data_IF_450215415130
#
_entry.id   IF_450215415130
#
_cell.length_a   1.000
_cell.length_b   1.000
_cell.length_c   1.000
_cell.angle_alpha   90.00
_cell.angle_beta   90.00
_cell.angle_gamma   90.00
#
_symmetry.space_group_name_H-M   'P 1'
#
loop_
_entity.id
_entity.type
_entity.pdbx_description
1 polymer ?
#
# COMPACT_ATOMS: atom_id res chain seq x y z
N UNK A 1 17.31 -8.79 1.13
CA UNK A 1 15.83 -7.69 0.45
C UNK A 1 16.47 -6.45 0.51
N UNK A 2 16.19 -5.75 -1.06
CA UNK A 2 15.96 -4.49 -0.77
C UNK A 2 14.77 -3.44 -1.27
N UNK A 3 14.26 -2.46 -0.21
CA UNK A 3 13.55 -1.96 -0.20
C UNK A 3 14.13 -0.44 0.35
N UNK A 4 12.98 0.57 -0.33
CA UNK A 4 13.39 2.16 -0.07
C UNK A 4 13.61 2.72 1.71
N UNK A 5 12.75 1.73 2.28
CA UNK A 5 12.84 1.53 4.01
C UNK A 5 13.44 0.46 4.44
N UNK A 6 13.96 0.82 5.65
CA UNK A 6 14.17 -0.63 6.32
C UNK A 6 13.01 -0.81 7.12
N UNK A 7 13.12 -1.64 8.00
CA UNK A 7 11.64 -2.10 8.46
C UNK A 7 11.92 -2.42 10.01
N UNK A 8 11.98 -0.99 10.22
CA UNK A 8 12.23 -0.31 11.60
C UNK A 8 12.07 0.96 11.26
N UNK A 9 11.51 2.20 12.47
CA UNK A 9 11.11 3.24 12.42
C UNK A 9 12.52 3.54 14.07
N UNK A 10 13.07 4.82 13.86
CA UNK A 10 13.91 4.71 15.00
C UNK A 10 12.84 5.58 16.34
N UNK A 11 12.94 5.34 17.36
CA UNK A 11 12.34 6.17 18.39
C UNK A 11 13.30 6.33 19.72
N UNK A 12 12.48 6.96 20.83
CA UNK A 12 13.63 7.14 22.07
C UNK A 12 13.67 5.92 22.49
N UNK A 13 15.38 5.43 22.36
CA UNK A 13 16.16 4.75 22.95
C UNK A 13 16.51 3.29 22.17
N UNK A 14 16.09 3.70 20.86
CA UNK A 14 16.57 2.46 19.92
C UNK A 14 15.38 2.18 18.85
N UNK A 15 15.42 0.84 18.59
CA UNK A 15 14.68 0.86 17.10
C UNK A 15 13.40 0.25 17.70
N UNK A 16 12.31 0.25 17.00
CA UNK A 16 10.92 -0.22 16.84
C UNK A 16 10.76 -0.97 15.51
N UNK A 17 9.75 -1.85 15.13
CA UNK A 17 8.81 -2.28 13.93
C UNK A 17 8.51 -1.92 13.45
N UNK A 18 8.46 -1.02 12.22
CA UNK A 18 7.70 0.08 11.09
C UNK A 18 6.22 -0.87 10.87
N UNK A 19 4.96 -0.14 11.41
CA UNK A 19 3.78 -0.36 11.06
C UNK A 19 3.04 -0.52 9.59
N UNK A 20 3.95 -0.73 8.63
CA UNK A 20 3.66 -1.18 7.10
C UNK A 20 3.52 -2.62 6.89
N UNK A 21 2.44 -2.82 5.86
CA UNK A 21 2.03 -3.73 5.77
C UNK A 21 3.14 -4.65 5.01
N UNK A 22 3.91 -3.83 4.12
CA UNK A 22 4.91 -4.58 3.52
C UNK A 22 6.17 -4.93 4.49
N UNK A 23 6.42 -4.68 5.70
CA UNK A 23 7.60 -4.82 6.78
C UNK A 23 6.28 -6.10 7.03
N UNK A 24 5.63 -6.13 7.24
CA UNK A 24 4.70 -7.27 7.91
C UNK A 24 4.72 -8.41 7.00
N UNK A 25 5.04 -8.45 5.97
CA UNK A 25 4.60 -9.50 4.69
C UNK A 25 5.67 -9.81 4.64
N UNK A 26 7.22 -8.98 4.69
CA UNK A 26 8.50 -9.46 4.44
C UNK A 26 9.31 -10.12 5.51
N UNK A 27 9.04 -9.44 6.55
CA UNK A 27 9.99 -9.72 7.76
C UNK A 27 9.86 -11.18 8.38
N UNK A 28 8.62 -11.97 8.12
CA UNK A 28 8.81 -13.16 8.53
C UNK A 28 9.68 -14.01 7.75
N UNK A 29 9.56 -13.57 6.01
CA UNK A 29 10.13 -14.46 5.38
C UNK A 29 11.74 -14.59 5.49
N UNK A 30 12.15 -13.03 5.74
CA UNK A 30 13.64 -12.95 5.97
C UNK A 30 14.16 -14.04 7.16
N UNK A 31 13.35 -13.90 7.91
CA UNK A 31 13.65 -14.45 9.33
C UNK A 31 13.67 -16.22 9.15
N UNK A 32 13.27 -16.46 8.17
CA UNK A 32 12.67 -17.99 8.20
C UNK A 32 14.15 -18.20 7.11
N UNK A 33 15.02 -17.42 6.54
CA UNK A 33 15.65 -17.62 5.34
C UNK A 33 17.01 -17.34 5.83
N UNK A 34 17.59 -16.96 6.89
CA UNK A 34 18.79 -15.94 7.46
C UNK A 34 19.26 -14.37 6.57
N UNK A 35 18.23 -14.18 5.95
CA UNK A 35 18.22 -12.87 5.19
C UNK A 35 18.53 -11.81 5.68
N UNK A 36 19.29 -10.71 4.72
CA UNK A 36 19.85 -9.44 5.45
C UNK A 36 18.75 -8.29 4.88
N UNK A 37 18.52 -7.54 5.05
CA UNK A 37 17.61 -6.31 4.50
C UNK A 37 18.53 -4.55 4.04
N UNK A 38 18.49 -4.24 3.05
CA UNK A 38 19.15 -2.96 2.70
C UNK A 38 18.08 -2.10 2.69
N UNK A 39 18.29 -1.03 3.25
CA UNK A 39 17.05 0.29 3.34
C UNK A 39 17.85 1.05 3.98
N UNK A 40 16.75 2.77 3.22
CA UNK A 40 16.96 3.78 4.32
C UNK A 40 16.13 3.74 5.23
N UNK A 41 17.16 4.22 6.92
CA UNK A 41 16.67 4.35 8.22
C UNK A 41 15.34 5.07 7.97
N UNK A 42 15.51 5.88 7.32
CA UNK A 42 14.10 6.85 8.05
C UNK A 42 14.87 8.08 8.22
N UNK A 43 15.70 8.48 9.07
CA UNK A 43 16.47 9.28 9.20
C UNK A 43 17.46 10.29 8.30
N UNK A 44 17.29 11.61 8.12
CA UNK A 44 17.96 12.31 6.87
C UNK A 44 19.24 12.47 7.49
N UNK A 45 20.27 12.99 6.73
CA UNK A 45 21.36 13.79 7.34
C UNK A 45 21.96 12.60 8.67
N UNK A 46 21.54 11.32 8.65
CA UNK A 46 21.99 10.81 9.97
C UNK A 46 22.76 8.92 9.66
N UNK A 47 23.86 8.99 9.15
CA UNK A 47 24.65 7.53 9.35
C UNK A 47 24.24 7.14 10.50
N UNK A 48 23.42 5.67 10.04
CA UNK A 48 23.64 4.30 10.74
C UNK A 48 24.23 3.02 10.27
N UNK A 49 25.32 2.68 11.35
CA UNK A 49 25.75 1.53 11.23
C UNK A 49 25.12 0.12 10.68
N UNK A 50 25.40 -0.83 10.24
CA UNK A 50 24.55 -2.04 10.42
C UNK A 50 24.47 -2.73 11.58
N UNK A 51 23.49 -2.82 12.26
CA UNK A 51 22.98 -3.54 12.86
C UNK A 51 21.84 -5.07 12.43
N UNK A 52 21.34 -5.73 13.62
CA UNK A 52 20.85 -6.72 14.02
C UNK A 52 19.33 -6.25 14.84
N UNK A 53 18.02 -6.86 13.83
CA UNK A 53 17.01 -6.86 14.59
C UNK A 53 15.76 -7.39 14.53
N UNK A 54 15.28 -7.87 15.09
CA UNK A 54 14.40 -9.32 15.52
C UNK A 54 14.82 -10.38 14.40
N UNK A 55 16.16 -10.85 14.46
CA UNK A 55 16.95 -11.48 14.01
C UNK A 55 17.44 -11.42 12.43
N UNK A 56 16.68 -10.14 11.98
CA UNK A 56 17.34 -9.63 10.77
C UNK A 56 18.33 -9.30 10.48
N UNK A 57 19.42 -8.81 9.80
CA UNK A 57 20.58 -8.40 9.60
C UNK A 57 20.12 -7.34 8.57
N UNK A 58 20.83 -5.62 9.05
CA UNK A 58 19.50 -4.93 8.50
C UNK A 58 20.80 -3.68 7.91
N UNK A 59 20.85 -3.10 7.11
CA UNK A 59 22.04 -2.50 6.29
C UNK A 59 21.63 -1.39 5.74
N UNK A 60 21.87 -0.04 6.54
CA UNK A 60 21.14 1.28 6.37
C UNK A 60 22.26 1.92 5.23
N UNK A 61 20.80 2.52 4.14
CA UNK A 61 21.36 3.25 3.10
C UNK A 61 21.49 4.45 3.69
N UNK A 62 22.62 5.87 3.55
CA UNK A 62 22.03 7.22 4.02
C UNK A 62 21.31 8.26 2.92
N UNK A 63 20.27 8.27 3.36
CA UNK A 63 19.92 9.69 2.32
C UNK A 63 20.39 11.02 3.14
N UNK A 64 20.94 12.23 2.61
CA UNK A 64 20.59 13.18 2.86
C UNK A 64 19.06 14.20 2.62
N UNK A 65 19.44 15.20 3.07
CA UNK A 65 18.04 16.18 3.03
C UNK A 65 17.02 16.42 1.44
N UNK A 66 18.57 16.93 0.50
CA UNK A 66 18.37 16.68 -1.17
C UNK A 66 17.91 15.58 -1.43
N UNK A 67 18.19 14.25 -0.92
CA UNK A 67 17.90 12.91 -1.27
C UNK A 67 16.10 12.94 -1.32
N UNK A 68 15.81 12.96 0.11
CA UNK A 68 14.88 12.97 0.83
C UNK A 68 14.03 13.90 -0.57
N UNK A 69 14.17 15.53 -0.12
CA UNK A 69 13.39 15.88 -1.12
C UNK A 69 13.07 15.73 -2.59
N UNK A 70 14.52 15.75 -3.13
CA UNK A 70 14.39 15.31 -4.89
C UNK A 70 14.20 13.61 -5.10
N UNK A 71 14.70 12.55 -4.36
CA UNK A 71 14.41 11.35 -5.20
C UNK A 71 13.08 10.99 -4.65
N UNK A 72 12.94 11.48 -2.89
CA UNK A 72 11.59 10.52 -2.57
C UNK A 72 9.91 11.43 -2.31
N UNK A 73 10.27 12.93 -2.21
CA UNK A 73 9.13 13.39 -2.49
C UNK A 73 9.55 14.01 -3.88
N UNK A 74 10.28 14.16 -4.67
CA UNK A 74 10.27 14.72 -6.18
C UNK A 74 10.37 13.77 -7.18
N UNK A 75 10.87 12.60 -7.51
CA UNK A 75 10.93 11.99 -8.85
C UNK A 75 9.74 10.76 -8.33
N UNK A 76 10.22 10.03 -7.33
CA UNK A 76 9.34 8.62 -7.06
C UNK A 76 8.22 9.33 -6.62
N UNK A 77 7.77 10.33 -5.43
CA UNK A 77 6.22 10.67 -5.36
C UNK A 77 5.95 12.13 -5.72
N UNK A 78 5.95 12.86 -6.82
CA UNK A 78 5.64 14.24 -7.46
C UNK A 78 5.79 13.51 -9.39
N UNK A 79 6.60 12.62 -9.40
CA UNK A 79 6.68 11.58 -11.13
C UNK A 79 6.06 10.45 -11.30
N UNK A 80 6.61 9.50 -10.63
CA UNK A 80 6.19 8.07 -10.71
C UNK A 80 5.10 8.01 -9.98
N UNK A 81 4.80 8.07 -8.58
CA UNK A 81 3.72 7.72 -7.95
C UNK A 81 1.66 8.44 -8.85
N UNK A 82 2.14 9.52 -9.34
CA UNK A 82 1.08 10.61 -9.77
C UNK A 82 1.03 9.11 -11.90
N UNK A 83 2.00 9.41 -12.19
CA UNK A 83 2.13 8.63 -13.50
C UNK A 83 1.84 7.23 -13.27
N UNK A 84 1.86 6.27 -12.21
CA UNK A 84 1.16 4.52 -12.14
C UNK A 84 0.30 4.82 -11.42
N UNK A 85 -0.26 5.86 -11.10
CA UNK A 85 -1.64 5.61 -10.81
C UNK A 85 -2.75 6.71 -11.37
N UNK A 86 -2.68 6.63 -12.97
CA UNK A 86 -3.47 7.01 -14.40
C UNK A 86 -3.76 8.28 -14.15
N UNK A 87 -2.41 9.13 -13.89
CA UNK A 87 -2.68 10.60 -13.75
C UNK A 87 -4.08 11.43 -12.61
N UNK A 88 -4.45 10.52 -11.76
CA UNK A 88 -5.34 11.24 -11.29
C UNK A 88 -4.91 12.66 -10.76
N UNK A 89 -3.91 12.92 -10.13
CA UNK A 89 -2.97 14.40 -10.52
C UNK A 89 -1.87 14.31 -11.54
N UNK A 90 -1.55 15.66 -12.35
CA UNK A 90 -0.35 15.61 -13.47
C UNK A 90 0.84 15.48 -12.73
N UNK A 91 1.87 14.36 -12.81
CA UNK A 91 3.17 14.42 -13.00
C UNK A 91 3.86 15.45 -13.10
N UNK A 92 5.11 16.08 -12.49
CA UNK A 92 6.15 16.92 -12.54
C UNK A 92 6.99 16.15 -13.02
N UNK A 93 7.71 16.06 -13.87
CA UNK A 93 8.93 16.66 -14.63
C UNK A 93 10.50 17.21 -14.42
N UNK A 94 11.20 16.47 -13.87
CA UNK A 94 12.95 17.10 -13.22
C UNK A 94 13.45 16.76 -13.43
N UNK A 95 14.52 17.45 -14.23
CA UNK A 95 15.81 16.57 -14.38
C UNK A 95 17.00 16.27 -13.58
N UNK A 96 16.87 17.26 -12.47
CA UNK A 96 17.98 17.13 -11.39
C UNK A 96 17.03 16.00 -10.30
N UNK A 97 15.59 15.98 -10.26
CA UNK A 97 15.05 14.91 -9.61
C UNK A 97 15.53 13.12 -10.07
N UNK A 98 15.52 13.16 -11.26
CA UNK A 98 15.83 12.15 -12.26
C UNK A 98 17.43 11.93 -11.95
N UNK A 99 18.24 12.62 -11.85
CA UNK A 99 20.01 12.73 -11.50
C UNK A 99 19.77 12.03 -10.08
N UNK A 100 19.25 12.69 -9.34
CA UNK A 100 19.00 12.19 -7.93
C UNK A 100 18.37 10.78 -7.71
N UNK A 101 17.62 10.61 -8.42
CA UNK A 101 16.90 9.30 -8.60
C UNK A 101 18.04 7.90 -8.32
N UNK A 102 18.62 8.44 -10.05
CA UNK A 102 19.67 7.54 -10.29
C UNK A 102 20.68 7.83 -9.14
N UNK A 103 21.50 8.64 -9.29
CA UNK A 103 22.31 8.46 -7.43
C UNK A 103 21.98 7.71 -6.68
N UNK A 104 21.08 8.30 -6.37
CA UNK A 104 20.55 6.89 -5.09
C UNK A 104 20.26 5.21 -5.54
N UNK A 105 19.57 4.84 -6.41
CA UNK A 105 19.92 3.62 -6.81
C UNK A 105 21.09 3.18 -7.40
N UNK A 106 21.61 4.09 -7.56
CA UNK A 106 23.66 3.74 -7.68
C UNK A 106 24.38 3.30 -6.05
N UNK A 107 23.63 3.75 -5.33
CA UNK A 107 24.04 3.84 -3.52
C UNK A 107 23.64 2.58 -3.40
N UNK A 108 22.40 2.53 -3.60
CA UNK A 108 21.26 0.77 -3.17
C UNK A 108 21.79 -0.34 -4.06
N UNK A 109 22.51 -0.38 -4.79
CA UNK A 109 23.13 -1.46 -5.57
C UNK A 109 24.31 -1.58 -5.42
N UNK A 110 25.23 -0.50 -5.05
CA UNK A 110 26.61 -1.03 -4.29
C UNK A 110 26.41 -1.44 -3.27
N UNK A 111 25.47 -0.89 -2.02
CA UNK A 111 25.24 -1.27 -0.74
C UNK A 111 25.34 -2.86 -0.82
N UNK A 112 24.00 -2.77 -1.85
CA UNK A 112 24.08 -4.37 -2.04
C UNK A 112 24.44 -5.68 -2.68
N UNK A 113 25.36 -4.75 -3.35
CA UNK A 113 26.48 -5.60 -3.89
C UNK A 113 27.78 -5.97 -2.96
N UNK A 114 27.84 -4.92 -1.85
CA UNK A 114 28.85 -5.16 -0.59
C UNK A 114 28.18 -6.41 -0.07
N UNK A 115 26.93 -6.53 0.43
CA UNK A 115 26.99 -7.60 1.31
C UNK A 115 25.74 -9.14 1.05
N UNK A 116 25.89 -9.22 -0.59
CA UNK A 116 25.31 -10.00 -0.90
C UNK A 116 26.28 -11.48 -0.95
N UNK A 117 25.43 -12.18 -0.34
CA UNK A 117 26.78 -13.63 -0.71
C UNK A 117 26.68 -13.61 -2.33
N UNK A 118 27.38 -14.70 -2.58
CA UNK A 118 28.10 -15.35 -3.64
C UNK A 118 26.92 -15.91 -4.59
N UNK A 119 26.60 -15.86 -5.62
CA UNK A 119 25.37 -16.36 -6.02
C UNK A 119 23.53 -16.33 -5.57
N UNK A 120 23.74 -15.37 -4.70
CA UNK A 120 22.47 -14.91 -3.77
C UNK A 120 21.47 -14.67 -4.23
N UNK A 121 20.34 -14.66 -4.00
CA UNK A 121 18.95 -14.16 -4.31
C UNK A 121 18.84 -12.95 -4.52
N UNK A 122 18.80 -11.59 -4.59
CA UNK A 122 18.08 -10.45 -4.13
C UNK A 122 16.95 -10.37 -4.62
N UNK A 123 16.06 -9.72 -3.68
CA UNK A 123 14.61 -9.46 -4.37
C UNK A 123 14.29 -7.70 -4.04
N UNK A 124 14.45 -7.24 -4.87
CA UNK A 124 14.55 -5.71 -4.92
C UNK A 124 12.92 -5.21 -4.75
N UNK A 125 12.06 -4.51 -3.89
CA UNK A 125 11.44 -3.70 -3.73
C UNK A 125 10.75 -2.67 -4.42
N UNK A 126 9.50 -2.45 -5.41
CA UNK A 126 9.20 -1.30 -5.67
C UNK A 126 9.57 0.24 -6.37
N UNK A 127 8.53 0.63 -6.83
CA UNK A 127 9.05 1.94 -8.04
C UNK A 127 10.00 2.68 -7.70
N UNK A 128 10.57 2.69 -6.39
CA UNK A 128 11.84 3.83 -5.69
C UNK A 128 13.23 3.02 -6.47
N UNK A 129 13.27 2.00 -6.63
CA UNK A 129 14.33 1.07 -6.73
C UNK A 129 14.31 0.27 -8.23
N UNK A 130 13.63 0.74 -9.52
CA UNK A 130 13.56 0.38 -10.46
C UNK A 130 15.32 0.30 -11.10
N UNK A 131 15.78 1.20 -11.31
CA UNK A 131 16.97 1.34 -11.53
C UNK A 131 18.31 -0.09 -11.00
N UNK A 132 17.57 -0.87 -9.39
CA UNK A 132 18.41 -1.00 -8.80
C UNK A 132 19.42 -2.41 -9.67
N UNK A 133 18.33 -3.16 -10.31
CA UNK A 133 18.40 -4.25 -10.64
C UNK A 133 19.62 -4.14 -12.02
N UNK A 134 19.00 -3.32 -12.74
CA UNK A 134 20.12 -3.47 -13.84
C UNK A 134 21.73 -3.00 -13.33
N UNK A 135 21.85 -2.15 -12.85
CA UNK A 135 22.82 -1.41 -11.58
C UNK A 135 23.42 -2.59 -11.26
N UNK A 136 23.12 -3.48 -10.79
CA UNK A 136 23.34 -4.64 -9.80
C UNK A 136 23.93 -5.89 -10.63
N UNK A 137 23.29 -5.99 -12.07
CA UNK A 137 23.57 -7.02 -12.79
C UNK A 137 24.65 -6.88 -13.44
N UNK A 138 25.45 -5.43 -13.43
CA UNK A 138 26.82 -4.98 -14.07
C UNK A 138 27.51 -6.01 -12.76
N UNK A 139 27.32 -5.15 -11.59
CA UNK A 139 28.43 -4.96 -10.94
C UNK A 139 28.47 -6.64 -10.35
N UNK A 140 27.62 -7.50 -10.44
CA UNK A 140 27.15 -9.04 -9.83
C UNK A 140 26.23 -9.78 -10.57
N UNK A 141 26.95 -10.00 -12.23
CA UNK A 141 26.77 -11.27 -12.76
C UNK A 141 26.60 -12.44 -11.96
N UNK A 142 26.45 -12.89 -10.61
CA UNK A 142 26.23 -14.14 -10.43
C UNK A 142 24.99 -13.83 -9.47
N UNK A 143 24.57 -13.24 -9.71
CA UNK A 143 23.36 -12.67 -9.01
C UNK A 143 22.23 -13.14 -9.25
N UNK A 144 21.37 -13.80 -8.32
CA UNK A 144 20.06 -13.97 -9.11
C UNK A 144 18.70 -12.78 -8.78
N UNK A 145 18.57 -12.27 -9.45
CA UNK A 145 17.43 -10.71 -9.21
C UNK A 145 15.94 -10.86 -9.54
N UNK A 146 15.44 -10.77 -8.30
CA UNK A 146 13.97 -10.31 -8.53
C UNK A 146 13.40 -8.97 -8.41
N UNK A 147 12.39 -8.51 -9.19
CA UNK A 147 11.84 -7.36 -8.52
C UNK A 147 10.29 -7.22 -8.74
N UNK A 148 9.97 -6.62 -7.07
CA UNK A 148 8.43 -6.80 -6.92
C UNK A 148 7.82 -4.96 -6.91
N UNK A 149 7.02 -4.78 -7.72
CA UNK A 149 6.12 -3.52 -7.98
C UNK A 149 5.09 -3.84 -6.93
N UNK A 150 4.57 -3.16 -5.96
CA UNK A 150 3.82 -3.13 -5.36
C UNK A 150 2.75 -2.00 -5.57
N UNK A 151 2.93 -1.38 -6.33
CA UNK A 151 1.88 -0.45 -6.88
C UNK A 151 1.31 -0.85 -8.60
N UNK A 152 0.23 -0.34 -8.94
CA UNK A 152 -0.15 -0.26 -10.27
C UNK A 152 0.89 0.17 -11.60
N UNK A 153 1.22 -0.80 -12.21
CA UNK A 153 1.82 -0.09 -13.61
C UNK A 153 1.13 0.39 -14.66
N UNK A 154 1.36 1.28 -14.92
CA UNK A 154 0.84 2.12 -16.01
C UNK A 154 0.39 1.42 -17.63
N UNK A 155 -0.48 2.11 -18.22
CA UNK A 155 -0.95 1.70 -19.74
C UNK A 155 0.17 2.22 -20.46
N UNK A 156 1.14 1.48 -21.53
CA UNK A 156 1.77 1.79 -22.41
C UNK A 156 1.50 3.20 -22.83
N UNK A 157 0.48 3.87 -23.38
CA UNK A 157 0.64 4.92 -23.87
C UNK A 157 0.99 5.85 -22.72
N UNK A 158 0.10 6.03 -20.99
CA UNK A 158 0.48 6.84 -20.04
C UNK A 158 1.81 6.76 -19.77
N UNK A 159 3.17 5.61 -19.74
CA UNK A 159 3.97 5.24 -19.78
C UNK A 159 4.96 5.95 -20.70
N UNK A 160 5.14 5.74 -22.01
CA UNK A 160 5.54 6.44 -22.84
C UNK A 160 5.47 8.19 -22.54
N UNK A 161 4.75 8.61 -21.83
CA UNK A 161 5.13 10.30 -21.45
C UNK A 161 6.24 10.43 -20.65
N UNK A 162 6.70 9.13 -19.51
CA UNK A 162 8.09 9.39 -19.10
C UNK A 162 8.86 9.72 -20.11
N UNK A 163 10.31 10.38 -19.61
CA UNK A 163 11.03 10.78 -20.58
C UNK A 163 12.31 10.34 -20.80
N UNK A 164 12.68 9.33 -19.10
CA UNK A 164 13.41 8.39 -19.33
C UNK A 164 12.84 6.94 -19.15
N UNK A 165 11.91 6.80 -19.47
CA UNK A 165 11.06 5.45 -19.69
C UNK A 165 12.35 4.32 -20.31
N UNK A 166 13.08 4.64 -21.26
CA UNK A 166 14.08 3.48 -21.47
C UNK A 166 15.07 3.08 -20.70
N UNK A 167 15.23 4.49 -19.62
CA UNK A 167 16.53 3.36 -18.65
C UNK A 167 15.57 2.88 -17.59
N UNK A 168 14.62 3.15 -17.05
CA UNK A 168 13.79 2.35 -16.03
C UNK A 168 13.40 1.37 -16.71
N UNK A 169 12.90 1.05 -17.85
CA UNK A 169 12.86 -0.09 -18.78
C UNK A 169 13.86 -0.85 -18.62
N UNK A 170 15.70 -0.34 -18.91
CA UNK A 170 16.79 -0.58 -18.56
C UNK A 170 17.23 -1.06 -17.59
N UNK A 171 16.94 -0.58 -16.46
CA UNK A 171 17.08 -1.16 -15.15
C UNK A 171 16.03 -2.73 -15.00
N UNK A 172 14.90 -2.43 -14.97
CA UNK A 172 14.45 -3.46 -15.24
C UNK A 172 14.65 -4.81 -15.75
N UNK A 173 15.21 -4.36 -17.04
CA UNK A 173 15.47 -5.69 -17.82
C UNK A 173 16.62 -6.04 -17.35
N UNK A 174 17.65 -5.50 -15.97
CA UNK A 174 18.63 -6.15 -15.61
C UNK A 174 17.99 -7.68 -14.66
N UNK A 175 16.46 -7.45 -14.53
CA UNK A 175 16.13 -8.98 -13.53
C UNK A 175 16.06 -10.32 -13.95
N UNK A 176 16.06 -11.27 -13.72
CA UNK A 176 15.67 -12.53 -13.86
C UNK A 176 13.73 -12.46 -14.01
N UNK A 177 13.13 -11.96 -12.90
CA UNK A 177 11.45 -11.70 -12.71
C UNK A 177 11.36 -10.70 -12.08
N UNK A 178 10.77 -10.23 -12.71
CA UNK A 178 9.63 -9.15 -12.26
C UNK A 178 7.99 -9.41 -11.77
N UNK A 179 7.85 -9.32 -10.77
CA UNK A 179 6.35 -9.55 -9.98
C UNK A 179 5.58 -8.30 -9.79
N UNK A 180 4.58 -8.40 -10.35
CA UNK A 180 3.53 -7.50 -10.49
C UNK A 180 1.95 -8.17 -9.40
N UNK A 181 1.13 -7.06 -9.06
CA UNK A 181 0.20 -7.58 -8.25
C UNK A 181 -1.08 -7.60 -9.24
N UNK A 182 -1.54 -7.28 -10.23
CA UNK A 182 -2.77 -8.01 -11.01
C UNK A 182 -1.73 -8.25 -13.02
N UNK A 183 -2.78 -8.94 -13.31
CA UNK A 183 -2.10 -9.74 -14.44
C UNK A 183 -2.49 -8.47 -15.83
N UNK A 184 -2.99 -7.34 -15.51
CA UNK A 184 -3.30 -5.93 -16.37
C UNK A 184 -1.61 -5.44 -15.86
N UNK A 185 -1.02 -5.17 -15.08
CA UNK A 185 -0.01 -4.36 -14.60
C UNK A 185 0.91 -5.27 -15.53
N UNK A 186 0.91 -6.11 -15.41
CA UNK A 186 1.82 -7.64 -15.63
C UNK A 186 1.93 -7.46 -17.48
N UNK A 187 0.47 -7.35 -18.20
CA UNK A 187 0.52 -7.47 -19.85
C UNK A 187 0.60 -6.08 -20.19
N UNK A 188 0.64 -4.80 -19.42
CA UNK A 188 0.71 -3.39 -19.97
C UNK A 188 2.77 -3.36 -19.58
N UNK A 189 3.36 -4.62 -18.72
CA UNK A 189 4.74 -4.09 -18.82
C UNK A 189 5.24 -4.54 -19.78
N UNK A 190 4.80 -5.99 -20.15
CA UNK A 190 5.27 -6.74 -21.27
C UNK A 190 4.91 -6.54 -22.58
N UNK A 191 4.41 -5.63 -22.85
CA UNK A 191 3.62 -4.81 -24.47
C UNK A 191 4.61 -3.64 -24.39
N UNK A 192 5.71 -2.80 -22.98
CA UNK A 192 6.83 -2.24 -22.99
C UNK A 192 7.95 -2.69 -23.44
N UNK A 193 8.07 -4.04 -23.15
CA UNK A 193 9.20 -4.69 -23.21
C UNK A 193 9.88 -5.74 -23.97
N UNK A 194 8.36 -6.09 -24.92
CA UNK A 194 8.68 -6.64 -25.79
C UNK A 194 8.81 -8.31 -25.15
N UNK A 195 8.67 -9.37 -26.29
CA UNK A 195 8.76 -10.86 -26.13
C UNK A 195 10.22 -11.39 -26.34
N UNK A 196 11.51 -10.48 -26.55
CA UNK A 196 12.76 -10.76 -26.76
C UNK A 196 13.59 -12.02 -25.55
N UNK A 197 14.37 -12.69 -26.25
CA UNK A 197 15.33 -13.21 -25.30
C UNK A 197 15.94 -12.65 -24.41
N UNK A 198 15.79 -10.99 -24.29
CA UNK A 198 17.02 -10.27 -23.54
C UNK A 198 15.77 -10.00 -22.77
N UNK A 199 14.43 -10.07 -22.54
CA UNK A 199 13.08 -9.71 -21.66
C UNK A 199 13.54 -10.35 -20.01
N UNK A 200 13.17 -9.62 -19.03
CA UNK A 200 13.23 -10.30 -18.04
C UNK A 200 11.89 -11.38 -18.36
N UNK A 201 11.77 -12.26 -17.83
CA UNK A 201 10.46 -13.04 -16.89
C UNK A 201 9.42 -12.18 -16.52
N UNK A 202 8.41 -12.07 -16.61
CA UNK A 202 7.19 -11.32 -15.73
C UNK A 202 6.26 -12.67 -14.97
N UNK A 203 5.33 -11.77 -13.76
CA UNK A 203 4.47 -12.64 -13.43
C UNK A 203 3.38 -12.22 -12.43
N UNK A 204 2.10 -12.71 -12.04
CA UNK A 204 1.23 -12.04 -11.18
C UNK A 204 1.40 -12.77 -9.98
N UNK A 205 1.85 -11.90 -8.95
CA UNK A 205 1.74 -12.51 -7.44
C UNK A 205 1.00 -11.43 -6.47
N UNK A 206 -0.42 -11.77 -6.57
CA UNK A 206 -0.87 -10.58 -5.55
C UNK A 206 -0.62 -11.40 -3.66
N UNK A 207 -0.35 -10.06 -3.50
CA UNK A 207 0.67 -9.84 -2.24
C UNK A 207 -0.43 -10.27 -1.43
N UNK A 208 -0.72 -10.65 -0.08
CA UNK A 208 -1.30 -10.91 1.13
C UNK A 208 -0.91 -10.43 2.41
N UNK A 209 -2.08 -10.81 3.00
CA UNK A 209 -1.40 -10.68 4.96
C UNK A 209 -1.06 -11.78 5.45
N UNK A 210 -0.51 -12.01 6.75
CA UNK A 210 -0.89 -13.19 7.74
C UNK A 210 -1.65 -12.51 8.54
N UNK A 211 -2.79 -13.65 8.06
CA UNK A 211 -4.23 -13.81 8.26
C UNK A 211 -4.27 -13.87 10.39
N UNK A 212 -3.06 -14.62 10.91
CA UNK A 212 -2.64 -15.15 11.87
C UNK A 212 -2.22 -13.96 12.93
N UNK A 213 -1.63 -13.08 12.40
CA UNK A 213 -0.43 -11.69 12.51
C UNK A 213 -1.91 -10.77 13.10
N UNK A 214 -2.74 -10.54 12.29
CA UNK A 214 -3.89 -9.61 12.65
C UNK A 214 -4.63 -9.65 13.67
N UNK A 215 -4.78 -8.35 14.72
CA UNK A 215 -4.64 -8.44 16.13
C UNK A 215 -6.71 -7.90 16.18
N UNK A 216 -7.41 -8.86 16.44
CA UNK A 216 -8.76 -8.92 16.16
C UNK A 216 -8.94 -7.98 18.14
N UNK A 217 -9.81 -7.09 18.34
CA UNK A 217 -10.23 -6.54 19.15
C UNK A 217 -11.22 -7.40 20.17
N UNK A 218 -10.90 -6.91 21.21
CA UNK A 218 -11.54 -8.22 22.17
C UNK A 218 -13.55 -7.32 22.27
N UNK A 219 -14.49 -8.31 22.48
CA UNK A 219 -15.83 -7.89 22.93
C UNK A 219 -16.10 -6.75 23.72
N UNK A 220 -15.39 -6.84 24.84
CA UNK A 220 -15.28 -5.56 25.78
C UNK A 220 -15.13 -4.23 24.91
N UNK A 221 -13.45 -4.03 24.42
CA UNK A 221 -13.06 -3.09 23.88
C UNK A 221 -13.80 -2.58 22.25
N UNK A 222 -14.68 -3.13 21.61
CA UNK A 222 -15.49 -3.69 20.44
C UNK A 222 -16.89 -2.58 21.00
N UNK A 223 -17.28 -3.00 21.92
CA UNK A 223 -18.39 -2.89 22.85
C UNK A 223 -18.33 -1.32 23.19
N UNK A 224 -17.06 -1.02 23.84
CA UNK A 224 -16.94 0.44 24.50
C UNK A 224 -16.39 1.21 23.17
N UNK A 225 -16.19 0.92 22.42
CA UNK A 225 -15.76 1.63 20.87
C UNK A 225 -17.14 2.12 20.43
N UNK A 226 -18.03 1.15 20.37
CA UNK A 226 -19.58 1.51 19.57
C UNK A 226 -20.42 2.28 20.50
N UNK A 227 -20.02 2.26 21.94
CA UNK A 227 -20.45 2.94 22.74
C UNK A 227 -20.38 4.66 22.57
N UNK A 228 -19.25 4.63 22.53
CA UNK A 228 -17.94 6.08 22.06
C UNK A 228 -18.67 7.07 21.41
N UNK A 229 -19.22 6.00 19.96
CA UNK A 229 -19.46 7.06 19.01
C UNK A 229 -21.43 6.49 18.81
N UNK A 230 -21.96 6.23 19.58
CA UNK A 230 -23.15 6.73 19.93
C UNK A 230 -24.10 4.91 19.83
N UNK A 231 -23.56 4.16 19.76
CA UNK A 231 -24.28 3.29 18.93
C UNK A 231 -25.39 2.92 17.50
N UNK A 232 -24.88 3.56 17.03
CA UNK A 232 -25.14 3.64 15.90
C UNK A 232 -26.09 2.47 14.86
N UNK A 233 -26.87 2.66 14.16
CA UNK A 233 -27.62 1.75 13.67
C UNK A 233 -26.57 0.63 12.24
N UNK A 234 -25.60 1.00 12.10
CA UNK A 234 -24.58 1.35 11.32
C UNK A 234 -23.64 1.36 11.41
N UNK A 235 -22.32 1.35 11.58
CA UNK A 235 -21.09 1.63 11.79
C UNK A 235 -19.91 1.43 10.50
N UNK A 236 -19.74 2.17 10.04
CA UNK A 236 -19.01 1.87 8.58
C UNK A 236 -17.41 2.42 9.06
N UNK A 237 -16.27 2.01 8.24
CA UNK A 237 -15.41 2.57 8.73
C UNK A 237 -14.59 2.84 7.15
N UNK A 238 -13.63 3.75 7.20
CA UNK A 238 -12.32 4.12 6.20
C UNK A 238 -11.27 4.25 6.81
N UNK A 239 -10.08 3.29 6.55
CA UNK A 239 -8.88 3.42 7.08
C UNK A 239 -7.97 3.57 5.66
N UNK A 240 -7.38 4.80 5.91
CA UNK A 240 -6.42 4.94 4.52
C UNK A 240 -4.93 5.68 5.13
N UNK A 241 -3.87 5.92 4.69
CA UNK A 241 -2.89 6.97 4.51
C UNK A 241 -4.14 8.50 3.85
N UNK A 242 -3.44 9.56 4.40
CA UNK A 242 -4.11 10.63 3.61
C UNK A 242 -3.31 10.57 2.43
N UNK A 243 -4.06 10.25 1.40
CA UNK A 243 -3.53 10.19 -0.04
C UNK A 243 -4.85 10.24 -0.88
N UNK A 244 -4.55 11.61 -2.39
CA UNK A 244 -5.41 11.80 -3.56
C UNK A 244 -6.01 10.44 -4.11
N UNK A 245 -5.38 9.52 -3.84
CA UNK A 245 -5.71 8.38 -4.56
C UNK A 245 -6.35 7.57 -4.75
N UNK A 246 -6.37 7.89 -2.72
CA UNK A 246 -7.63 6.88 -1.95
C UNK A 246 -9.20 7.16 -1.59
N UNK A 247 -9.69 8.35 -2.59
CA UNK A 247 -11.22 8.44 -2.94
C UNK A 247 -12.14 9.17 -1.85
N UNK A 248 -11.26 9.67 -0.67
CA UNK A 248 -11.73 9.59 0.61
C UNK A 248 -12.71 10.71 0.86
N UNK A 249 -12.70 11.84 -0.21
CA UNK A 249 -13.72 12.51 0.08
C UNK A 249 -14.65 12.02 -0.65
N UNK A 250 -14.76 11.59 -2.06
CA UNK A 250 -15.65 10.71 -2.58
C UNK A 250 -16.71 9.78 -1.91
N UNK A 251 -16.04 9.22 -1.05
CA UNK A 251 -16.24 8.40 -0.49
C UNK A 251 -17.46 9.24 0.96
N UNK A 252 -16.98 10.34 1.64
CA UNK A 252 -17.32 11.11 2.33
C UNK A 252 -19.24 12.19 1.73
N UNK A 253 -18.79 12.36 0.69
CA UNK A 253 -19.84 12.64 0.02
C UNK A 253 -20.87 11.51 -0.55
N UNK A 254 -20.27 10.10 -0.85
CA UNK A 254 -21.63 9.24 -1.09
C UNK A 254 -22.75 9.12 0.48
N UNK A 255 -21.14 9.07 1.46
CA UNK A 255 -21.92 8.88 2.95
C UNK A 255 -22.86 10.08 3.23
N UNK A 256 -22.61 11.68 3.30
CA UNK A 256 -23.38 12.28 2.88
C UNK A 256 -24.67 11.84 2.29
N UNK A 257 -24.92 11.43 1.30
CA UNK A 257 -26.10 11.42 0.49
C UNK A 257 -27.00 10.22 1.19
N UNK A 258 -26.38 9.06 1.80
CA UNK A 258 -27.06 7.54 2.57
C UNK A 258 -27.43 7.99 3.73
N UNK A 259 -26.84 9.82 4.88
CA UNK A 259 -27.59 10.14 5.60
C UNK A 259 -28.73 10.75 5.48
N UNK A 260 -28.70 11.66 4.29
CA UNK A 260 -29.72 12.47 3.36
C UNK A 260 -30.94 11.54 3.10
N UNK A 261 -31.09 9.81 2.98
CA UNK A 261 -31.89 9.10 2.95
C UNK A 261 -32.32 8.49 4.25
N UNK A 262 -31.82 9.21 5.12
CA UNK A 262 -32.52 8.78 6.65
C UNK A 262 -31.94 7.86 7.28
N UNK A 263 -30.51 6.99 6.69
CA UNK A 263 -29.91 5.91 7.50
C UNK A 263 -29.41 6.28 8.51
N UNK A 264 -29.52 5.55 9.94
CA UNK A 264 -28.95 5.63 11.17
C UNK A 264 -27.30 4.95 10.76
N UNK A 265 -26.59 5.89 10.53
CA UNK A 265 -24.90 5.48 10.44
C UNK A 265 -24.18 6.23 11.21
N UNK A 266 -22.61 5.88 11.18
CA UNK A 266 -21.98 6.68 11.48
C UNK A 266 -20.84 6.04 11.42
N UNK A 267 -19.55 7.20 10.46
CA UNK A 267 -18.44 7.11 9.80
C UNK A 267 -16.99 6.76 10.72
N UNK A 268 -16.54 6.13 10.86
CA UNK A 268 -14.91 6.39 11.56
C UNK A 268 -14.22 6.30 10.17
N UNK A 269 -13.61 7.80 10.15
CA UNK A 269 -12.23 7.71 9.25
C UNK A 269 -10.98 7.79 9.49
N UNK A 270 -10.06 6.88 9.48
CA UNK A 270 -8.95 6.98 9.90
C UNK A 270 -8.17 7.23 8.35
N UNK A 271 -7.23 8.90 8.30
CA UNK A 271 -6.59 8.85 7.64
C UNK A 271 -4.86 9.48 8.00
N UNK A 272 -4.18 8.25 8.40
CA UNK A 272 -2.93 8.42 8.25
C UNK A 272 -2.13 9.53 7.84
N UNK A 273 -1.18 10.63 8.32
CA UNK A 273 -0.45 11.76 7.82
C UNK A 273 0.55 11.16 6.96
N UNK A 274 0.21 11.46 5.37
CA UNK A 274 1.65 11.09 4.47
C UNK A 274 1.68 11.88 3.80
N UNK A 275 3.00 12.26 3.45
CA UNK A 275 3.84 12.98 2.04
C UNK A 275 3.68 15.00 2.26
N UNK A 276 3.24 15.37 3.89
CA UNK A 276 2.38 16.71 3.80
C UNK A 276 2.96 17.50 3.65
N UNK A 277 4.43 17.78 2.93
CA UNK A 277 4.75 18.65 2.18
C UNK A 277 4.40 18.58 0.31
N UNK A 278 4.01 17.60 0.13
CA UNK A 278 3.55 18.05 -1.69
C UNK A 278 1.99 18.36 -1.76
N UNK A 279 1.87 19.49 -2.37
CA UNK A 279 0.42 20.51 -2.59
C UNK A 279 -0.46 19.48 -2.86
N UNK A 280 -0.63 18.34 -3.54
CA UNK A 280 -1.82 17.98 -3.56
C UNK A 280 -2.14 16.72 -2.40
N UNK A 281 -1.35 16.55 -1.24
CA UNK A 281 -1.46 16.35 -0.37
C UNK A 281 -2.14 16.84 0.78
N UNK A 282 -1.98 18.16 0.90
CA UNK A 282 -2.21 18.71 1.46
C UNK A 282 -3.63 19.47 1.26
N UNK A 283 -3.85 19.57 0.02
CA UNK A 283 -5.35 19.90 -0.70
C UNK A 283 -6.32 19.03 -0.93
N UNK A 284 -5.74 17.75 -0.35
CA UNK A 284 -6.85 16.70 -0.34
C UNK A 284 -7.24 16.25 0.86
N UNK A 285 -6.24 16.80 2.32
CA UNK A 285 -6.01 16.83 3.84
C UNK A 285 -7.43 18.38 3.96
N UNK A 286 -7.10 19.36 3.07
CA UNK A 286 -8.30 20.33 3.49
C UNK A 286 -9.80 20.12 2.96
N UNK A 287 -9.40 18.89 1.80
CA UNK A 287 -10.69 19.26 0.93
C UNK A 287 -11.63 18.06 2.03
N UNK A 288 -10.87 17.53 2.49
CA UNK A 288 -11.52 15.88 3.16
C UNK A 288 -12.18 16.67 4.58
N UNK A 289 -10.83 17.37 5.27
CA UNK A 289 -11.54 18.04 6.33
C UNK A 289 -12.66 19.40 6.38
N UNK A 290 -13.12 19.88 5.71
CA UNK A 290 -14.08 20.55 5.10
C UNK A 290 -15.10 19.98 4.88
N UNK A 291 -14.98 19.20 4.22
CA UNK A 291 -16.17 17.96 3.85
C UNK A 291 -17.15 17.54 5.44
N UNK A 292 -16.04 17.22 6.06
CA UNK A 292 -16.15 16.19 7.54
C UNK A 292 -16.68 17.36 8.13
N UNK A 293 -16.36 18.49 8.47
CA UNK A 293 -16.92 19.81 9.10
C UNK A 293 -18.24 20.16 8.76
N UNK A 294 -18.30 20.13 6.97
CA UNK A 294 -19.89 20.45 6.40
C UNK A 294 -20.84 19.28 7.06
N UNK A 295 -20.51 18.22 6.71
CA UNK A 295 -21.41 17.24 7.20
C UNK A 295 -21.73 16.90 8.26
N UNK A 296 -20.92 17.03 9.29
CA UNK A 296 -20.87 16.77 10.93
C UNK A 296 -22.25 18.58 11.50
N UNK A 297 -21.81 19.02 10.79
CA UNK A 297 -22.42 20.76 10.92
C UNK A 297 -24.02 20.87 10.60
N UNK A 298 -24.20 19.48 9.75
CA UNK A 298 -25.59 19.16 8.71
C UNK A 298 -25.82 18.41 9.80
N UNK A 299 -25.42 17.36 10.01
CA UNK A 299 -26.54 15.98 10.29
C UNK A 299 -26.14 15.31 11.82
N UNK A 300 -25.04 16.07 12.23
CA UNK A 300 -24.71 15.55 13.85
C UNK A 300 -25.63 16.51 14.86
N UNK A 301 -25.31 16.33 16.10
CA UNK A 301 -25.82 16.84 17.19
C UNK A 301 -25.04 16.92 18.74
N UNK A 302 -24.89 17.97 19.19
CA UNK A 302 -23.82 17.79 19.94
C UNK A 302 -23.71 16.85 20.90
N UNK A 303 -22.48 16.47 21.03
CA UNK A 303 -21.59 15.14 21.40
C UNK A 303 -21.48 14.23 20.33
N UNK A 304 -22.50 14.19 19.37
CA UNK A 304 -22.33 12.64 18.19
C UNK A 304 -22.67 13.61 16.81
N UNK A 305 -21.05 13.47 16.56
CA UNK A 305 -20.92 13.67 15.17
C UNK A 305 -21.17 12.24 14.21
N UNK A 306 -21.61 12.73 13.36
CA UNK A 306 -21.99 11.71 12.23
C UNK A 306 -20.86 11.06 11.78
N UNK A 307 -19.40 11.73 11.14
CA UNK A 307 -18.04 11.25 11.34
C UNK A 307 -17.20 11.46 12.09
N UNK A 308 -16.31 10.42 12.43
CA UNK A 308 -15.59 10.51 13.46
C UNK A 308 -13.77 10.49 12.38
N UNK A 309 -13.29 11.94 12.39
CA UNK A 309 -12.28 11.80 11.62
C UNK A 309 -11.06 11.81 12.78
N UNK A 310 -9.56 11.12 12.20
CA UNK A 310 -8.60 10.90 13.06
C UNK A 310 -7.56 11.01 12.20
N UNK A 311 -6.85 12.12 12.19
CA UNK A 311 -5.56 12.69 11.28
C UNK A 311 -4.58 12.31 12.18
N UNK A 312 -4.31 10.67 12.21
CA UNK A 312 -2.94 10.24 13.08
C UNK A 312 -3.08 8.79 12.76
N UNK A 313 -1.68 7.98 12.98
CA UNK A 313 -1.32 6.84 12.94
C UNK A 313 -2.30 6.13 14.43
N UNK A 314 -2.21 4.70 14.30
CA UNK A 314 -3.14 4.50 15.29
C UNK A 314 -2.26 2.85 15.39
N UNK A 315 -2.17 2.22 16.49
CA UNK A 315 -1.84 1.07 17.06
C UNK A 315 -2.45 0.12 16.41
N UNK A 316 -1.28 -1.49 16.05
CA UNK A 316 -2.64 -2.61 15.70
C UNK A 316 -3.26 -3.02 16.27
N UNK A 317 -3.39 -2.77 17.70
CA UNK A 317 -4.29 -3.55 18.48
C UNK A 317 -5.60 -2.14 17.99
N UNK A 318 -5.76 -1.06 19.01
CA UNK A 318 -6.41 -0.13 17.72
C UNK A 318 -6.85 -0.58 16.95
N UNK A 319 -6.27 -0.34 16.07
CA UNK A 319 -6.53 -0.87 14.37
C UNK A 319 -7.59 -2.29 14.40
N UNK A 320 -7.64 -3.17 15.33
CA UNK A 320 -8.07 -4.53 15.34
C UNK A 320 -9.56 -4.14 15.69
N UNK A 321 -9.28 -3.15 16.72
CA UNK A 321 -10.92 -3.11 17.67
C UNK A 321 -11.67 -2.02 16.75
N UNK A 322 -11.38 -1.53 15.85
CA UNK A 322 -12.02 -0.86 14.77
C UNK A 322 -12.19 -1.77 13.62
N UNK A 323 -11.42 -2.89 13.23
CA UNK A 323 -11.97 -3.52 11.94
C UNK A 323 -13.26 -4.60 12.86
N UNK A 324 -12.66 -4.73 14.21
CA UNK A 324 -14.20 -5.73 14.25
C UNK A 324 -15.11 -5.05 15.09
N UNK A 325 -15.11 -3.90 14.98
CA UNK A 325 -16.26 -2.82 15.60
C UNK A 325 -17.13 -2.46 13.97
N UNK A 326 -16.55 -2.23 13.37
CA UNK A 326 -17.30 -1.72 11.97
C UNK A 326 -18.11 -3.38 11.15
N UNK A 327 -19.27 -2.66 11.20
CA UNK A 327 -20.32 -3.30 10.29
C UNK A 327 -20.33 -3.30 8.71
N UNK A 328 -19.50 -2.06 7.99
CA UNK A 328 -19.18 -1.87 6.99
C UNK A 328 -18.06 -1.33 6.62
N UNK A 329 -16.89 -2.01 6.03
CA UNK A 329 -15.56 -1.43 5.29
C UNK A 329 -15.63 -0.89 4.34
N UNK A 330 -14.96 0.55 4.04
CA UNK A 330 -15.28 1.40 2.74
C UNK A 330 -13.81 1.64 2.76
N UNK A 331 -13.76 0.84 1.27
CA UNK A 331 -12.24 0.93 0.21
C UNK A 331 -12.66 1.27 -1.02
N UNK A 332 -12.06 2.86 -1.19
CA UNK A 332 -12.43 3.55 -2.29
C UNK A 332 -11.71 4.01 -3.26
N UNK A 333 -10.08 3.12 -3.24
CA UNK A 333 -9.62 4.14 -4.34
C UNK A 333 -10.00 4.31 -5.47
N UNK A 334 -9.32 5.52 -5.99
CA UNK A 334 -9.26 5.52 -7.60
C UNK A 334 -8.31 4.41 -8.25
N UNK A 335 -7.47 4.23 -7.66
CA UNK A 335 -6.64 3.06 -8.36
C UNK A 335 -5.48 2.45 -7.25
N UNK A 336 -5.08 1.30 -7.17
CA UNK A 336 -4.61 0.62 -6.31
C UNK A 336 -4.16 -0.46 -6.55
N UNK A 337 -2.52 -0.96 -6.16
CA UNK A 337 -2.19 -1.89 -6.63
C UNK A 337 -2.30 -3.25 -5.57
N UNK A 338 -3.16 -3.42 -4.56
CA UNK A 338 -3.60 -4.15 -3.94
C UNK A 338 -4.59 -3.98 -2.81
N UNK A 339 -4.36 -3.33 -2.10
CA UNK A 339 -5.07 -2.60 -0.48
C UNK A 339 -5.33 -3.60 0.39
N UNK A 340 -4.28 -3.99 0.94
CA UNK A 340 -4.09 -5.13 2.41
C UNK A 340 -5.01 -4.67 3.33
N UNK A 341 -5.27 -3.11 4.17
CA UNK A 341 -6.51 -3.06 4.38
C UNK A 341 -8.04 -3.65 4.41
N UNK A 342 -8.28 -4.01 3.07
CA UNK A 342 -9.49 -4.19 2.80
C UNK A 342 -9.33 -6.40 3.13
N UNK A 343 -8.07 -6.92 3.27
CA UNK A 343 -7.79 -8.05 3.29
C UNK A 343 -7.51 -8.54 5.27
N UNK A 344 -7.01 -7.19 5.68
CA UNK A 344 -6.97 -7.11 7.63
C UNK A 344 -8.36 -7.27 7.57
N UNK A 345 -9.47 -6.30 7.17
CA UNK A 345 -11.27 -6.61 7.82
C UNK A 345 -11.23 -7.80 7.89
N UNK A 346 -11.17 -8.22 6.38
CA UNK A 346 -11.66 -9.38 6.18
C UNK A 346 -11.14 -10.24 7.09
N UNK A 347 -10.07 -10.92 7.38
CA UNK A 347 -9.28 -11.23 8.43
C UNK A 347 -10.20 -11.26 10.12
N UNK A 348 -10.77 -10.07 10.15
CA UNK A 348 -11.54 -10.14 11.67
C UNK A 348 -13.10 -10.40 11.53
N UNK A 349 -13.13 -11.23 10.02
CA UNK A 349 -14.82 -11.18 10.23
C UNK A 349 -14.72 -12.47 9.48
N UNK A 350 -14.48 -13.51 10.47
CA UNK A 350 -14.78 -15.47 10.25
C UNK A 350 -15.77 -15.58 10.11
N UNK A 351 -16.96 -15.21 11.02
CA UNK A 351 -18.47 -15.54 11.39
C UNK A 351 -19.08 -15.04 10.18
N UNK A 352 -18.66 -13.71 9.53
CA UNK A 352 -19.32 -13.18 8.06
C UNK A 352 -20.69 -12.18 8.84
N UNK A 353 -19.86 -11.55 9.91
CA UNK A 353 -20.59 -10.26 10.48
C UNK A 353 -20.03 -9.05 10.05
N UNK A 354 -19.42 -9.20 8.86
CA UNK A 354 -19.05 -7.58 7.81
C UNK A 354 -19.55 -7.22 6.50
N UNK A 355 -19.26 -6.70 6.25
CA UNK A 355 -19.44 -6.63 4.57
C UNK A 355 -18.25 -5.25 4.26
N UNK A 356 -17.60 -5.81 3.24
CA UNK A 356 -16.84 -5.02 2.56
C UNK A 356 -17.18 -4.11 1.50
N UNK A 357 -17.25 -2.91 1.07
CA UNK A 357 -17.53 -2.19 0.03
C UNK A 357 -15.97 -2.10 -0.49
N UNK A 358 -15.74 -2.35 -1.84
CA UNK A 358 -14.47 -2.44 -2.34
C UNK A 358 -14.55 -1.75 -3.73
N UNK A 359 -13.78 -0.63 -4.13
CA UNK A 359 -13.28 -0.19 -5.72
C UNK A 359 -12.46 -1.14 -6.27
N UNK A 360 -13.45 -1.04 -8.05
CA UNK A 360 -12.96 -2.58 -8.82
C UNK A 360 -12.01 -1.93 -9.27
N UNK A 361 -11.17 -0.85 -9.25
CA UNK A 361 -9.64 -0.32 -9.61
C UNK A 361 -8.72 -0.64 -8.17
N UNK A 362 -9.02 -1.31 -7.29
CA UNK A 362 -8.26 -1.96 -6.25
C UNK A 362 -7.73 -3.72 -6.64
N UNK A 363 -6.07 -3.73 -6.28
CA UNK A 363 -6.13 -5.55 -7.05
C UNK A 363 -6.79 -6.30 -6.02
N UNK A 364 -7.16 -5.79 -4.82
CA UNK A 364 -7.57 -6.45 -3.76
C UNK A 364 -9.06 -7.13 -4.82
N UNK A 365 -9.62 -6.30 -5.55
CA UNK A 365 -10.88 -6.63 -6.28
C UNK A 365 -10.79 -8.11 -6.65
N UNK A 366 -9.92 -8.35 -7.00
CA UNK A 366 -9.14 -9.42 -7.99
C UNK A 366 -9.96 -10.40 -7.23
N UNK A 367 -9.38 -10.88 -6.23
CA UNK A 367 -9.34 -12.14 -5.34
C UNK A 367 -10.64 -11.88 -4.56
N UNK A 368 -11.05 -10.83 -3.88
CA UNK A 368 -12.43 -10.51 -3.19
C UNK A 368 -13.29 -9.92 -3.48
N UNK A 369 -13.70 -10.66 -5.18
CA UNK A 369 -14.68 -10.50 -5.85
C UNK A 369 -16.47 -10.47 -5.26
N UNK A 370 -16.57 -11.29 -3.87
CA UNK A 370 -17.56 -11.04 -3.33
C UNK A 370 -18.10 -10.16 -2.15
N UNK A 371 -17.03 -9.25 -2.64
CA UNK A 371 -17.18 -7.86 -1.91
C UNK A 371 -18.33 -6.84 -2.95
N UNK A 372 -18.92 -5.81 -2.26
CA UNK A 372 -19.46 -4.69 -3.29
C UNK A 372 -19.00 -3.74 -3.66
N UNK A 373 -18.75 -4.17 -5.48
CA UNK A 373 -17.85 -3.56 -5.47
C UNK A 373 -18.30 -2.28 -6.29
N UNK A 374 -17.30 -1.40 -6.40
CA UNK A 374 -17.76 0.47 -7.03
C UNK A 374 -16.99 0.68 -7.79
N UNK A 375 -17.72 1.64 -8.25
CA UNK A 375 -17.26 2.56 -9.56
C UNK A 375 -16.78 4.06 -8.46
N UNK A 376 -15.29 4.35 -7.73
CA UNK A 376 -15.05 5.62 -7.17
C UNK A 376 -14.94 6.41 -7.90
N UNK A 377 -14.72 6.81 -8.97
CA UNK A 377 -15.04 7.87 -10.15
C UNK A 377 -16.79 8.28 -9.84
N UNK A 378 -17.97 7.68 -9.85
CA UNK A 378 -19.52 7.83 -9.58
C UNK A 378 -20.08 7.58 -8.26
N UNK A 379 -20.46 8.66 -7.67
CA UNK A 379 -20.70 8.61 -6.30
C UNK A 379 -21.87 8.05 -6.09
N UNK A 380 -22.67 7.93 -6.71
CA UNK A 380 -24.06 6.99 -7.34
C UNK A 380 -23.20 5.31 -6.93
N UNK A 381 -22.16 4.96 -7.70
CA UNK A 381 -21.81 3.60 -7.67
C UNK A 381 -21.80 3.14 -6.22
N UNK A 382 -20.97 4.29 -5.43
CA UNK A 382 -20.45 4.25 -4.15
C UNK A 382 -21.56 4.04 -3.07
N UNK A 383 -22.52 4.96 -3.40
CA UNK A 383 -23.60 5.21 -2.10
C UNK A 383 -24.50 3.68 -3.00
N UNK A 384 -24.58 3.28 -3.75
CA UNK A 384 -25.32 2.01 -4.37
C UNK A 384 -24.65 0.82 -3.19
N UNK A 385 -23.28 0.50 -3.54
CA UNK A 385 -22.73 -0.47 -2.95
C UNK A 385 -22.56 -0.55 -1.32
N UNK A 386 -22.74 1.24 -0.94
CA UNK A 386 -22.92 1.57 0.72
C UNK A 386 -24.57 0.77 1.18
N UNK A 387 -25.31 0.76 0.16
CA UNK A 387 -26.77 0.31 0.68
C UNK A 387 -26.91 -0.98 0.52
N UNK A 388 -26.08 -1.44 -0.38
CA UNK A 388 -26.18 -3.43 -0.38
C UNK A 388 -25.27 -3.79 0.46
N UNK A 389 -24.11 -3.22 0.71
CA UNK A 389 -23.78 -3.89 2.24
C UNK A 389 -24.07 -3.78 3.62
N UNK A 390 -25.39 -2.91 3.63
CA UNK A 390 -26.02 -2.60 5.00
C UNK A 390 -27.02 -3.57 5.17
N UNK A 391 -27.64 -4.29 3.80
CA UNK A 391 -28.10 -5.83 3.94
C UNK A 391 -27.20 -6.55 3.31
N UNK A 392 -26.27 -7.01 3.71
CA UNK A 392 -25.36 -7.85 3.61
C UNK A 392 -25.73 -9.60 3.99
N UNK A 393 -24.92 -10.47 2.66
CA UNK A 393 -25.26 -11.70 2.65
C UNK A 393 -24.26 -12.41 3.49
N UNK A 394 -24.20 -12.94 4.63
CA UNK A 394 -23.01 -13.55 5.79
C UNK A 394 -21.81 -14.21 4.63
N UNK A 395 -22.53 -14.78 3.82
CA UNK A 395 -21.60 -16.28 2.69
C UNK A 395 -20.67 -15.46 2.06
N UNK A 396 -20.72 -14.18 1.69
CA UNK A 396 -20.00 -13.59 0.90
C UNK A 396 -18.63 -13.52 1.56
N UNK A 397 -18.64 -13.00 2.71
CA UNK A 397 -17.51 -12.25 3.86
C UNK A 397 -17.01 -13.70 4.28
N UNK A 398 -17.75 -15.42 4.81
CA UNK A 398 -17.19 -16.14 4.34
C UNK A 398 -16.26 -16.15 3.38
N UNK A 399 -16.38 -16.43 2.37
CA UNK A 399 -16.19 -16.65 0.96
C UNK A 399 -14.73 -16.19 0.96
N UNK A 400 -14.71 -14.58 1.13
CA UNK A 400 -13.46 -13.99 1.16
C UNK A 400 -12.64 -14.43 2.38
N UNK A 401 -12.70 -14.38 3.63
CA UNK A 401 -12.68 -14.95 4.51
C UNK A 401 -11.56 -16.01 4.13
N UNK A 402 -12.50 -17.20 3.12
CA UNK A 402 -11.56 -18.63 3.50
C UNK A 402 -10.64 -18.35 2.28
N UNK A 403 -10.55 -17.13 1.27
CA UNK A 403 -9.77 -16.75 -0.03
C UNK A 403 -8.43 -16.27 1.04
N UNK A 404 -8.79 -15.27 1.74
CA UNK A 404 -7.62 -14.57 2.56
C UNK A 404 -6.75 -15.49 3.55
N UNK A 405 -7.06 -16.71 4.06
CA UNK A 405 -6.73 -17.58 4.79
C UNK A 405 -5.90 -18.84 3.46
N UNK A 406 -6.47 -18.65 2.48
CA UNK A 406 -6.04 -20.37 1.46
C UNK A 406 -4.59 -19.35 1.04
N UNK A 407 -4.57 -18.10 0.50
CA UNK A 407 -3.07 -17.26 0.18
C UNK A 407 -3.02 -15.88 1.13
N UNK A 408 -1.69 -16.34 1.71
CA UNK A 408 -1.48 -15.68 2.52
C UNK A 408 -0.13 -15.24 2.31
N UNK A 409 0.56 -14.04 3.16
CA UNK A 409 1.89 -13.68 2.62
C UNK A 409 3.25 -14.32 2.44
N UNK A 410 2.67 -15.43 3.54
CA UNK A 410 4.09 -16.61 2.96
C UNK A 410 4.11 -17.81 1.97
N UNK A 411 2.67 -17.74 1.10
CA UNK A 411 2.49 -18.79 0.17
C UNK A 411 2.74 -17.31 -1.14
N UNK A 412 2.60 -16.13 -0.79
CA UNK A 412 2.90 -14.98 -2.04
C UNK A 412 4.28 -15.14 -2.03
N UNK A 413 5.19 -15.08 -1.19
CA UNK A 413 6.62 -15.14 -1.17
C UNK A 413 7.42 -16.38 -1.72
N UNK A 414 6.72 -17.35 -1.61
CA UNK A 414 7.06 -18.77 -1.53
C UNK A 414 7.15 -18.67 -3.36
N UNK A 415 5.69 -18.38 -3.56
CA UNK A 415 5.37 -18.68 -5.40
C UNK A 415 6.54 -18.00 -5.86
N UNK A 416 6.40 -16.40 -5.55
CA UNK A 416 7.58 -16.03 -6.45
C UNK A 416 8.97 -16.00 -6.08
N UNK A 417 9.88 -16.34 -4.98
CA UNK A 417 11.15 -17.01 -4.76
C UNK A 417 10.96 -18.58 -5.58
N UNK A 418 10.09 -19.09 -5.73
CA UNK A 418 10.00 -20.18 -6.43
C UNK A 418 10.40 -20.29 -7.73
N UNK A 419 9.46 -18.94 -8.27
CA UNK A 419 9.53 -18.42 -9.94
C UNK A 419 11.09 -17.66 -9.99
N UNK A 420 11.29 -16.64 -9.30
CA UNK A 420 12.92 -16.14 -9.69
C UNK A 420 13.96 -17.10 -9.71
N UNK A 421 13.92 -18.25 -8.70
CA UNK A 421 14.94 -19.49 -9.04
C UNK A 421 14.77 -20.58 -10.07
N UNK A 422 13.88 -20.73 -10.50
CA UNK A 422 13.78 -21.31 -12.19
C UNK A 422 15.00 -20.63 -13.41
#
# INVERSE_FOLDING_TARGET
MVANRLPVDRVEGGWKASPGGLVAALAPVLRARAGCWVGWSGAVDEPVAPFRFDGIDLYPVTLDAQDYEEFYEGFSNSTLWPLYHDLIVAPQYNEQWWQRYRDVNVRFARATAEVAAQGATVWVQDYQLQLVPGLLREMRPDLTIGFFLHIPFPSPDLFRQLPWREELIGGLNGCDLVGFQREADERNFRALVGDDNNSPRSGTFPISIDPAAVQVGSPEAVAKLRESVGNPGALMLGVDRMDYTKGILQRLLAFEQLLEEGVDATLIQLATPSRERIEHYRETRRQVEEAVGRINGRFGSVGRPVIHYMHRGVSKQELGTFYAAADVMLVTPFKDGMNLVAKEYVACHPDGDGALVLSEFAGAAVELHDAYLCNPFEGASILRAMREALDSDPERMRRMYARVLGHDVHRWAAEFLQEVAR
#
